data_IF_099438073371
#
_entry.id   IF_099438073371
#
_cell.length_a   1.000
_cell.length_b   1.000
_cell.length_c   1.000
_cell.angle_alpha   90.00
_cell.angle_beta   90.00
_cell.angle_gamma   90.00
#
_symmetry.space_group_name_H-M   'P 1'
#
loop_
_entity.id
_entity.type
_entity.pdbx_description
1 polymer ?
#
# COMPACT_ATOMS: atom_id res chain seq x y z
N UNK A 1 -51.20 39.19 60.80
CA UNK A 1 -50.98 38.20 59.93
C UNK A 1 -50.81 38.40 58.79
N UNK A 2 -49.76 38.78 58.33
CA UNK A 2 -48.79 39.42 56.78
C UNK A 2 -47.39 38.87 56.88
N UNK A 3 -46.72 38.48 58.22
CA UNK A 3 -45.39 38.06 58.14
C UNK A 3 -45.06 36.41 58.01
N UNK A 4 -45.97 36.05 58.16
CA UNK A 4 -46.09 34.14 57.89
C UNK A 4 -46.15 33.60 56.43
N UNK A 5 -47.00 34.96 55.53
CA UNK A 5 -47.11 34.29 53.87
C UNK A 5 -45.99 34.46 53.65
N UNK A 6 -44.79 34.98 53.81
CA UNK A 6 -43.90 35.33 53.00
C UNK A 6 -42.09 34.23 53.02
N UNK A 7 -42.63 33.66 53.70
CA UNK A 7 -41.51 32.44 54.25
C UNK A 7 -41.91 31.15 53.14
N UNK A 8 -43.24 30.99 52.94
CA UNK A 8 -43.65 29.39 51.88
C UNK A 8 -43.22 29.70 50.59
N UNK A 9 -43.35 30.83 50.04
CA UNK A 9 -42.86 30.81 48.97
C UNK A 9 -41.27 30.97 48.32
N UNK A 10 -40.31 31.20 49.11
CA UNK A 10 -38.66 31.14 48.94
C UNK A 10 -38.62 30.10 49.16
N UNK A 11 -39.18 29.02 50.06
CA UNK A 11 -38.45 27.24 50.15
C UNK A 11 -39.10 26.35 48.63
N UNK A 12 -40.33 26.98 47.83
CA UNK A 12 -40.91 26.41 46.83
C UNK A 12 -40.01 27.02 45.32
N UNK A 13 -39.07 28.16 45.36
CA UNK A 13 -38.59 28.59 44.58
C UNK A 13 -37.30 28.00 44.17
N UNK A 14 -36.65 27.43 45.71
CA UNK A 14 -35.42 27.00 45.97
C UNK A 14 -35.40 25.47 45.84
N UNK A 15 -36.69 24.75 45.46
CA UNK A 15 -36.55 23.33 45.52
C UNK A 15 -36.53 23.27 43.82
N UNK A 16 -37.90 24.25 43.27
CA UNK A 16 -37.59 23.79 42.05
C UNK A 16 -36.48 24.81 41.08
N UNK A 17 -35.35 25.28 41.47
CA UNK A 17 -33.86 25.78 41.44
C UNK A 17 -33.05 24.96 41.20
N UNK A 18 -33.02 24.06 42.43
CA UNK A 18 -32.60 22.84 42.53
C UNK A 18 -32.41 21.52 41.57
N UNK A 19 -34.17 21.12 41.60
CA UNK A 19 -34.27 20.07 40.57
C UNK A 19 -34.41 20.29 39.52
N UNK A 20 -34.10 21.69 38.72
CA UNK A 20 -33.85 22.13 37.27
C UNK A 20 -32.35 22.19 36.93
N UNK A 21 -31.08 22.41 38.33
CA UNK A 21 -30.03 21.93 38.34
C UNK A 21 -30.14 20.82 38.11
N UNK A 22 -30.64 19.48 38.63
CA UNK A 22 -30.24 18.29 38.94
C UNK A 22 -31.13 18.01 37.44
N UNK A 23 -31.71 18.24 36.65
CA UNK A 23 -32.39 18.06 35.84
C UNK A 23 -31.09 18.57 34.49
N UNK A 24 -30.84 19.18 34.33
CA UNK A 24 -29.53 20.06 33.55
C UNK A 24 -28.69 19.24 33.66
N UNK A 25 -27.97 18.92 35.08
CA UNK A 25 -27.09 18.02 34.95
C UNK A 25 -26.81 16.44 34.72
N UNK A 26 -27.84 16.28 34.70
CA UNK A 26 -28.70 14.90 34.23
C UNK A 26 -28.61 14.69 32.16
N UNK A 27 -28.82 15.54 31.33
CA UNK A 27 -28.72 15.43 30.24
C UNK A 27 -27.46 15.89 29.70
N UNK A 28 -26.73 16.77 30.13
CA UNK A 28 -25.45 16.84 29.69
C UNK A 28 -24.29 15.52 30.14
N UNK A 29 -24.40 14.79 31.16
CA UNK A 29 -24.31 13.46 31.74
C UNK A 29 -24.96 12.41 30.35
N UNK A 30 -26.14 12.51 30.30
CA UNK A 30 -26.65 11.32 29.05
C UNK A 30 -26.50 11.76 27.33
N UNK A 31 -26.17 13.31 27.18
CA UNK A 31 -25.85 13.80 25.98
C UNK A 31 -24.47 13.48 25.54
N UNK A 32 -23.56 13.42 26.83
CA UNK A 32 -21.88 13.22 26.81
C UNK A 32 -21.51 11.60 26.90
N UNK A 33 -22.27 10.86 27.00
CA UNK A 33 -22.36 9.48 27.07
C UNK A 33 -23.00 9.06 25.42
N UNK A 34 -24.23 9.71 25.09
CA UNK A 34 -24.89 9.65 23.55
C UNK A 34 -23.88 10.21 22.52
N UNK A 35 -23.08 11.18 23.01
CA UNK A 35 -21.82 11.16 22.04
C UNK A 35 -20.27 10.47 21.84
N UNK A 36 -20.33 9.92 23.31
CA UNK A 36 -19.28 9.03 22.99
C UNK A 36 -19.76 7.36 22.53
N UNK A 37 -20.83 7.58 22.62
CA UNK A 37 -21.82 6.01 22.16
C UNK A 37 -21.89 6.42 20.18
N UNK A 38 -21.80 8.15 19.82
CA UNK A 38 -21.65 8.15 18.46
C UNK A 38 -20.47 7.21 17.93
N UNK A 39 -20.56 6.09 17.48
CA UNK A 39 -19.46 5.23 16.39
C UNK A 39 -19.52 5.95 15.77
N UNK A 40 -18.67 6.33 14.72
CA UNK A 40 -18.59 6.67 13.53
C UNK A 40 -18.46 5.37 13.04
N UNK A 41 -19.11 5.60 11.52
CA UNK A 41 -19.13 4.09 10.56
C UNK A 41 -16.98 3.89 10.28
N UNK A 42 -17.00 2.72 10.85
CA UNK A 42 -15.43 2.23 10.19
C UNK A 42 -14.57 2.55 9.28
N UNK A 43 -15.50 2.95 8.20
CA UNK A 43 -14.86 3.36 6.73
C UNK A 43 -14.80 5.27 6.89
N UNK A 44 -15.44 5.79 7.68
CA UNK A 44 -15.23 7.04 8.03
C UNK A 44 -13.95 7.61 8.64
N UNK A 45 -12.95 6.17 9.50
CA UNK A 45 -11.69 6.31 9.88
C UNK A 45 -10.53 7.10 9.17
N UNK A 46 -10.08 7.67 9.63
CA UNK A 46 -9.23 9.00 8.62
C UNK A 46 -7.82 7.83 7.71
N UNK A 47 -7.66 6.88 8.23
CA UNK A 47 -6.46 6.18 8.35
C UNK A 47 -7.19 5.30 6.76
N UNK A 48 -8.51 4.78 7.28
CA UNK A 48 -9.03 3.46 6.05
C UNK A 48 -9.32 4.59 4.66
N UNK A 49 -9.87 5.86 5.09
CA UNK A 49 -9.84 6.54 4.09
C UNK A 49 -8.72 6.88 2.92
N UNK A 50 -7.47 7.12 3.56
CA UNK A 50 -6.39 6.96 3.15
C UNK A 50 -6.20 5.74 2.38
N UNK A 51 -6.25 4.46 3.38
CA UNK A 51 -5.89 3.51 2.42
C UNK A 51 -6.89 3.25 1.43
N UNK A 52 -8.31 3.65 0.99
CA UNK A 52 -9.36 3.45 0.21
C UNK A 52 -8.60 4.52 -0.96
N UNK A 53 -8.38 6.08 -0.76
CA UNK A 53 -7.71 6.50 -1.85
C UNK A 53 -6.70 5.58 -2.31
N UNK A 54 -5.60 5.47 -1.52
CA UNK A 54 -4.70 4.58 -2.08
C UNK A 54 -4.98 3.31 -2.79
N UNK A 55 -5.91 2.46 -2.99
CA UNK A 55 -6.92 1.23 -3.25
C UNK A 55 -7.33 2.28 -4.92
N UNK A 56 -8.11 3.11 -5.11
CA UNK A 56 -8.53 3.43 -6.07
C UNK A 56 -7.42 4.19 -7.10
N UNK A 57 -6.05 4.83 -6.23
CA UNK A 57 -4.87 5.01 -7.32
C UNK A 57 -4.61 3.69 -8.11
N UNK A 58 -4.02 2.89 -7.12
CA UNK A 58 -3.80 1.56 -7.48
C UNK A 58 -4.39 1.18 -8.65
N UNK A 59 -5.78 1.23 -8.34
CA UNK A 59 -6.45 0.46 -9.08
C UNK A 59 -6.22 0.80 -10.50
N UNK A 60 -5.54 2.20 -10.57
CA UNK A 60 -5.38 3.28 -12.11
C UNK A 60 -4.10 3.03 -12.77
N UNK A 61 -3.35 2.04 -12.10
CA UNK A 61 -2.07 2.07 -12.27
C UNK A 61 -1.74 1.22 -14.17
N UNK A 62 -2.50 -0.11 -14.24
CA UNK A 62 -2.71 -1.03 -14.83
C UNK A 62 -2.92 -0.22 -16.32
N UNK A 63 -3.91 0.40 -16.25
CA UNK A 63 -3.78 1.27 -17.00
C UNK A 63 -3.15 2.26 -17.88
N UNK A 64 -2.38 2.85 -17.15
CA UNK A 64 -1.35 3.80 -17.87
C UNK A 64 -0.06 3.59 -16.98
N UNK A 65 0.90 2.14 -17.11
CA UNK A 65 1.97 2.34 -15.78
C UNK A 65 3.21 2.83 -15.90
N UNK A 66 3.53 3.84 -17.13
CA UNK A 66 4.31 4.61 -17.12
C UNK A 66 3.96 5.74 -17.18
N UNK A 67 4.73 6.69 -15.95
CA UNK A 67 4.76 8.20 -15.61
C UNK A 67 4.64 8.72 -16.49
N UNK A 68 4.03 9.94 -16.97
CA UNK A 68 3.86 10.81 -18.24
C UNK A 68 5.38 11.75 -17.83
N UNK A 69 5.52 12.09 -16.55
CA UNK A 69 6.79 12.59 -16.75
C UNK A 69 8.04 12.32 -17.28
N UNK A 70 7.87 10.84 -17.45
CA UNK A 70 9.05 9.96 -17.95
C UNK A 70 9.39 10.25 -19.71
N UNK A 71 8.50 10.68 -19.90
CA UNK A 71 7.98 10.03 -21.30
C UNK A 71 7.74 11.28 -22.30
N UNK A 72 7.88 12.34 -21.44
CA UNK A 72 8.07 13.67 -21.92
C UNK A 72 8.72 14.43 -22.79
N UNK A 73 8.79 14.79 -23.77
CA UNK A 73 10.01 15.15 -25.00
C UNK A 73 10.72 16.53 -24.32
N UNK A 74 9.55 17.33 -23.42
CA UNK A 74 10.19 18.07 -23.05
C UNK A 74 10.38 18.89 -22.07
N UNK A 75 10.59 18.16 -21.01
CA UNK A 75 10.53 18.15 -19.05
C UNK A 75 11.71 17.49 -18.90
N UNK A 76 12.38 18.16 -17.73
CA UNK A 76 13.67 17.93 -17.10
C UNK A 76 13.56 16.53 -16.43
N UNK A 77 12.32 16.00 -16.66
CA UNK A 77 12.39 14.62 -15.91
C UNK A 77 12.05 13.88 -17.17
N UNK A 78 12.32 13.77 -18.38
CA UNK A 78 12.73 12.49 -19.21
C UNK A 78 13.80 11.67 -19.13
N UNK A 79 13.10 10.29 -19.13
CA UNK A 79 14.50 9.70 -18.51
C UNK A 79 15.07 8.94 -19.45
N UNK A 80 14.74 9.04 -20.77
CA UNK A 80 15.65 8.79 -21.58
C UNK A 80 16.82 9.81 -22.29
N UNK A 81 16.72 10.97 -21.91
CA UNK A 81 17.38 12.16 -21.81
C UNK A 81 18.42 12.28 -20.97
N UNK A 82 18.04 12.25 -19.51
CA UNK A 82 18.86 11.83 -18.67
C UNK A 82 19.62 11.00 -18.96
N UNK A 83 19.38 9.73 -18.97
CA UNK A 83 20.37 8.40 -19.10
C UNK A 83 21.30 8.96 -20.19
N UNK A 84 21.07 9.25 -21.70
CA UNK A 84 21.97 9.92 -22.93
C UNK A 84 22.74 10.81 -22.21
N UNK A 85 22.64 12.03 -21.79
CA UNK A 85 23.68 12.85 -20.72
C UNK A 85 24.20 12.22 -20.07
N UNK A 86 23.55 11.42 -19.34
CA UNK A 86 24.92 10.46 -17.96
C UNK A 86 26.05 9.29 -19.16
N UNK A 87 25.12 8.69 -20.05
CA UNK A 87 26.11 8.22 -20.92
C UNK A 87 27.11 8.88 -21.37
N UNK A 88 26.65 10.04 -22.10
CA UNK A 88 28.11 10.83 -22.33
C UNK A 88 29.06 11.45 -21.55
N UNK A 89 28.65 10.78 -20.20
CA UNK A 89 29.73 11.47 -19.12
C UNK A 89 30.63 10.58 -18.75
N UNK A 90 30.03 8.53 -19.34
CA UNK A 90 31.18 7.25 -18.89
C UNK A 90 31.81 7.08 -20.08
N UNK A 91 32.79 7.61 -20.22
CA UNK A 91 34.25 7.24 -20.82
C UNK A 91 34.49 5.82 -21.52
N UNK A 92 34.04 4.88 -20.15
CA UNK A 92 34.45 3.49 -20.78
C UNK A 92 33.21 2.95 -21.75
N UNK A 93 32.78 1.61 -22.11
CA UNK A 93 32.54 1.02 -22.90
C UNK A 93 31.81 -0.16 -22.05
N UNK A 94 32.14 -0.16 -20.95
CA UNK A 94 31.89 -1.21 -20.05
C UNK A 94 32.06 -0.83 -18.36
N UNK A 95 31.22 -1.10 -17.29
CA UNK A 95 31.43 -0.75 -15.84
C UNK A 95 31.25 -2.03 -14.95
N UNK A 96 32.20 -1.53 -13.93
CA UNK A 96 32.97 -2.56 -13.01
C UNK A 96 31.79 -2.38 -12.25
N UNK A 97 32.10 -3.16 -10.60
CA UNK A 97 30.92 -3.32 -10.10
C UNK A 97 30.96 -1.79 -9.26
N UNK A 98 31.61 -1.29 -9.18
CA UNK A 98 31.59 -0.14 -8.45
C UNK A 98 31.14 1.01 -8.95
N UNK A 99 31.80 1.57 -10.11
CA UNK A 99 30.91 2.49 -11.37
C UNK A 99 29.45 2.12 -11.90
N UNK A 100 28.92 0.54 -11.40
CA UNK A 100 27.59 0.29 -11.50
C UNK A 100 27.02 0.58 -10.47
N UNK A 101 27.32 0.24 -9.22
CA UNK A 101 26.79 1.02 -7.94
C UNK A 101 26.66 2.07 -7.82
N UNK A 102 27.55 2.88 -8.68
CA UNK A 102 27.69 4.50 -8.25
C UNK A 102 26.46 4.97 -9.66
N UNK A 103 26.05 4.00 -10.76
CA UNK A 103 24.98 4.66 -11.90
C UNK A 103 23.80 4.32 -10.88
N UNK A 104 23.88 3.34 -10.62
CA UNK A 104 22.42 3.04 -10.15
C UNK A 104 22.00 3.67 -8.75
N UNK A 105 22.92 4.05 -7.77
CA UNK A 105 22.09 5.42 -6.93
C UNK A 105 22.22 6.45 -7.57
N UNK A 106 22.93 7.01 -8.48
CA UNK A 106 22.23 8.32 -9.60
C UNK A 106 21.21 8.24 -10.16
N UNK A 107 20.47 6.95 -10.49
CA UNK A 107 19.51 6.58 -10.88
C UNK A 107 18.46 7.14 -9.84
N UNK A 108 18.66 6.45 -8.70
CA UNK A 108 17.61 6.00 -7.99
C UNK A 108 17.53 7.84 -7.60
N UNK A 109 18.86 8.36 -7.02
CA UNK A 109 18.71 9.82 -6.85
C UNK A 109 17.85 11.22 -7.61
N UNK A 110 17.82 10.43 -9.31
CA UNK A 110 17.05 11.20 -10.22
C UNK A 110 15.61 11.02 -9.99
N UNK A 111 15.13 9.70 -9.54
CA UNK A 111 13.93 9.37 -9.14
C UNK A 111 13.80 10.47 -8.11
N UNK A 112 14.34 10.12 -7.33
CA UNK A 112 13.99 11.15 -5.55
C UNK A 112 14.26 12.53 -5.91
N UNK A 113 14.70 13.37 -6.49
CA UNK A 113 14.49 14.31 -6.63
C UNK A 113 12.85 15.11 -7.45
N UNK A 114 12.88 14.17 -8.66
CA UNK A 114 11.39 14.04 -9.27
C UNK A 114 10.19 13.88 -8.00
N UNK A 115 10.03 12.85 -7.72
CA UNK A 115 9.35 12.48 -5.75
C UNK A 115 9.43 13.81 -5.17
N UNK A 116 10.53 14.67 -4.67
CA UNK A 116 10.69 15.74 -4.19
C UNK A 116 10.00 16.76 -4.85
N UNK A 117 10.08 17.49 -5.64
CA UNK A 117 9.70 18.08 -6.50
C UNK A 117 8.16 17.82 -6.72
N UNK A 118 7.38 17.01 -6.61
CA UNK A 118 5.92 16.23 -7.05
C UNK A 118 5.75 16.60 -5.58
N UNK A 119 6.10 16.11 -4.60
CA UNK A 119 5.74 15.78 -3.52
C UNK A 119 5.78 17.32 -2.29
N UNK A 120 6.79 18.34 -2.77
CA UNK A 120 6.86 19.78 -2.34
C UNK A 120 5.80 20.35 -2.32
N UNK A 121 5.08 20.35 -3.41
CA UNK A 121 3.35 21.65 -3.57
C UNK A 121 2.63 20.59 -2.64
N UNK A 122 2.35 19.06 -2.99
CA UNK A 122 1.46 18.00 -1.49
C UNK A 122 2.31 16.71 -0.58
N UNK A 123 1.43 16.90 0.49
CA UNK A 123 2.59 16.65 1.17
C UNK A 123 1.32 15.00 1.33
N UNK A 124 0.21 14.81 1.24
CA UNK A 124 -0.67 13.67 1.83
C UNK A 124 -1.78 13.58 0.37
N UNK A 125 -1.71 12.20 0.52
CA UNK A 125 -3.06 11.89 -0.66
C UNK A 125 -4.31 11.93 0.44
N UNK A 126 -5.19 12.81 -0.32
CA UNK A 126 -6.30 12.96 -0.31
C UNK A 126 -7.21 12.26 0.50
N UNK A 127 -7.98 11.80 1.82
CA UNK A 127 -8.93 10.91 2.06
C UNK A 127 -10.03 11.04 1.11
N UNK A 128 -10.85 10.04 0.17
CA UNK A 128 -11.78 10.48 -0.18
C UNK A 128 -12.67 9.63 0.24
N UNK A 129 -14.23 10.12 0.26
CA UNK A 129 -15.08 9.00 0.47
C UNK A 129 -15.96 8.22 -0.15
N UNK A 130 -16.91 7.51 0.74
CA UNK A 130 -16.88 6.08 -0.14
C UNK A 130 -18.02 6.39 -1.64
N UNK A 131 -19.14 7.70 -1.30
CA UNK A 131 -20.41 7.26 -2.10
C UNK A 131 -20.12 8.33 -2.79
N UNK A 132 -18.96 9.39 -2.99
CA UNK A 132 -19.18 10.61 -3.99
C UNK A 132 -18.22 10.66 -4.97
N UNK A 133 -18.06 10.87 -6.07
CA UNK A 133 -17.14 11.22 -7.10
C UNK A 133 -16.34 12.28 -6.29
N UNK A 134 -15.17 12.01 -6.53
CA UNK A 134 -14.07 13.14 -6.10
C UNK A 134 -14.46 13.97 -6.31
N UNK A 135 -13.87 15.33 -5.67
CA UNK A 135 -14.37 16.46 -6.34
C UNK A 135 -13.61 17.00 -7.36
N UNK A 136 -13.63 17.58 -8.34
CA UNK A 136 -12.90 17.83 -9.92
C UNK A 136 -11.48 18.45 -9.32
N UNK A 137 -11.19 18.82 -7.91
CA UNK A 137 -9.85 19.19 -7.43
C UNK A 137 -9.30 18.01 -6.96
N UNK A 138 -10.25 17.09 -6.19
CA UNK A 138 -9.51 16.03 -5.41
C UNK A 138 -9.26 15.12 -6.28
N UNK A 139 -9.98 15.51 -7.61
CA UNK A 139 -9.16 14.23 -9.34
C UNK A 139 -8.44 14.93 -9.49
N UNK A 140 -7.60 16.07 -9.62
CA UNK A 140 -6.59 16.39 -10.20
C UNK A 140 -5.50 16.09 -9.37
N UNK A 141 -5.43 16.16 -7.99
CA UNK A 141 -4.67 15.63 -6.61
C UNK A 141 -4.64 14.23 -6.63
N UNK A 142 -5.61 13.22 -7.03
CA UNK A 142 -5.56 12.09 -7.17
C UNK A 142 -4.66 11.81 -8.26
N UNK A 143 -5.03 12.60 -9.54
CA UNK A 143 -4.05 11.92 -10.25
C UNK A 143 -2.61 12.23 -10.86
N UNK A 144 -2.19 13.95 -9.41
CA UNK A 144 -0.78 13.99 -9.55
C UNK A 144 -0.08 12.49 -8.61
N UNK A 145 -1.16 11.81 -7.56
CA UNK A 145 -0.48 10.90 -6.89
C UNK A 145 -0.88 9.44 -7.71
N UNK A 146 -1.38 9.28 -8.32
CA UNK A 146 -0.64 8.30 -9.89
C UNK A 146 0.38 8.30 -10.23
N UNK A 147 0.70 9.61 -10.56
CA UNK A 147 1.86 9.96 -11.22
C UNK A 147 2.80 9.61 -10.37
N UNK A 148 2.84 9.97 -8.97
CA UNK A 148 4.15 9.91 -8.02
C UNK A 148 4.18 8.25 -7.71
N UNK A 149 3.11 7.23 -7.62
CA UNK A 149 3.17 5.99 -7.60
C UNK A 149 3.78 5.09 -8.53
N UNK A 150 3.20 6.27 -9.57
CA UNK A 150 4.29 5.26 -10.99
C UNK A 150 5.72 5.76 -10.89
N UNK A 151 6.08 7.07 -10.42
CA UNK A 151 7.10 7.11 -10.28
C UNK A 151 8.59 6.20 -9.24
N UNK A 152 7.10 6.15 -7.84
CA UNK A 152 8.19 5.16 -7.30
C UNK A 152 8.00 3.72 -7.55
N UNK A 153 7.25 3.22 -8.61
CA UNK A 153 7.48 2.11 -9.01
C UNK A 153 8.78 1.87 -9.67
N UNK A 154 8.94 2.77 -10.41
CA UNK A 154 10.15 2.59 -11.65
C UNK A 154 11.14 2.96 -10.95
N UNK A 155 11.38 3.72 -9.54
CA UNK A 155 12.85 3.51 -8.88
C UNK A 155 12.85 2.76 -8.48
N UNK A 156 11.81 1.82 -7.58
CA UNK A 156 11.98 0.25 -6.88
C UNK A 156 12.15 -0.61 -8.01
N UNK A 157 12.05 -0.33 -9.14
CA UNK A 157 12.36 -1.60 -10.39
C UNK A 157 13.74 -0.97 -10.30
N UNK A 158 14.51 0.09 -10.88
CA UNK A 158 16.22 0.06 -10.72
C UNK A 158 16.39 -0.03 -9.48
N UNK A 159 15.99 0.07 -8.16
CA UNK A 159 16.72 -0.30 -7.32
C UNK A 159 16.96 -2.06 -7.40
N UNK A 160 16.13 -2.63 -7.71
CA UNK A 160 16.04 -4.36 -8.15
C UNK A 160 17.32 -4.43 -8.72
N UNK A 161 17.52 -3.65 -10.02
CA UNK A 161 18.56 -3.80 -11.10
C UNK A 161 19.89 -3.99 -10.30
N UNK A 162 19.52 -2.56 -9.85
CA UNK A 162 20.83 -2.40 -8.81
C UNK A 162 21.67 -3.10 -7.93
N UNK A 163 21.07 -4.17 -7.12
CA UNK A 163 21.16 -5.55 -6.62
C UNK A 163 21.48 -6.64 -7.31
N UNK A 164 21.15 -6.48 -8.73
CA UNK A 164 21.45 -7.84 -9.44
C UNK A 164 22.73 -7.86 -10.61
N UNK A 165 23.84 -6.92 -9.82
CA UNK A 165 25.24 -7.05 -10.86
C UNK A 165 25.79 -8.51 -11.23
N UNK A 166 25.50 -9.26 -10.02
CA UNK A 166 26.05 -10.26 -10.39
C UNK A 166 25.08 -11.39 -11.40
N UNK A 167 23.77 -10.82 -11.59
CA UNK A 167 23.04 -11.66 -12.54
C UNK A 167 23.71 -11.12 -13.81
N UNK A 168 23.90 -9.54 -14.03
CA UNK A 168 24.01 -8.92 -15.42
C UNK A 168 25.71 -9.38 -15.57
N UNK A 169 26.11 -9.59 -15.09
CA UNK A 169 28.20 -10.23 -15.09
C UNK A 169 27.67 -11.48 -15.90
N UNK A 170 27.71 -12.15 -16.60
CA UNK A 170 27.30 -13.60 -17.51
C UNK A 170 28.64 -14.05 -17.29
N UNK A 171 30.12 -13.82 -17.60
CA UNK A 171 31.11 -14.23 -18.08
C UNK A 171 32.03 -14.27 -16.94
N UNK A 172 31.62 -13.60 -15.87
CA UNK A 172 31.82 -13.32 -14.65
C UNK A 172 33.57 -12.61 -14.69
N UNK A 173 33.45 -11.43 -15.76
CA UNK A 173 34.55 -10.62 -15.50
C UNK A 173 34.49 -9.48 -15.03
N UNK A 174 33.20 -9.73 -14.57
CA UNK A 174 33.53 -8.39 -12.75
C UNK A 174 33.29 -6.51 -14.08
N UNK A 175 32.70 -7.26 -14.87
CA UNK A 175 31.97 -5.74 -16.10
C UNK A 175 30.84 -6.03 -16.87
N UNK A 176 30.23 -4.95 -16.83
CA UNK A 176 28.87 -4.85 -17.35
C UNK A 176 28.97 -3.49 -18.75
N UNK A 177 28.58 -4.49 -20.20
CA UNK A 177 28.35 -3.35 -20.70
C UNK A 177 27.38 -1.97 -20.99
N UNK A 178 27.63 -0.88 -21.06
CA UNK A 178 26.99 0.16 -20.78
C UNK A 178 25.29 -0.11 -21.63
N UNK A 179 25.60 -0.01 -23.00
CA UNK A 179 24.91 -0.55 -23.49
C UNK A 179 23.51 -1.62 -23.21
N UNK A 180 23.86 -2.53 -22.70
CA UNK A 180 23.02 -3.52 -22.16
C UNK A 180 22.48 -3.23 -20.66
N UNK A 181 22.95 -2.17 -19.94
CA UNK A 181 22.34 -2.09 -19.21
C UNK A 181 21.41 -0.52 -19.40
N UNK A 182 21.86 0.07 -19.92
CA UNK A 182 20.93 1.40 -20.47
C UNK A 182 19.64 1.01 -21.04
N UNK A 183 19.63 -0.57 -22.05
CA UNK A 183 18.78 -0.70 -22.90
C UNK A 183 17.88 -1.35 -21.95
N UNK A 184 18.16 -2.21 -20.55
CA UNK A 184 17.67 -2.78 -19.50
C UNK A 184 16.90 -1.50 -18.58
N UNK A 185 17.70 -0.60 -18.30
CA UNK A 185 17.58 0.48 -17.46
C UNK A 185 16.03 1.22 -18.20
N UNK A 186 16.46 1.58 -19.32
CA UNK A 186 14.99 2.24 -20.24
C UNK A 186 13.81 1.37 -20.33
N UNK A 187 14.09 0.21 -20.69
CA UNK A 187 13.20 -0.65 -20.98
C UNK A 187 12.28 -1.32 -19.54
N UNK A 188 13.29 -1.42 -18.43
CA UNK A 188 12.04 -1.25 -17.28
C UNK A 188 11.20 -0.02 -16.99
N UNK A 189 11.76 0.81 -17.09
CA UNK A 189 10.89 2.08 -16.84
C UNK A 189 10.10 2.28 -17.52
N UNK A 190 10.48 2.21 -18.99
CA UNK A 190 9.15 3.12 -19.76
C UNK A 190 8.60 1.47 -20.29
N UNK A 191 9.14 0.76 -20.47
CA UNK A 191 7.97 -0.50 -20.73
C UNK A 191 7.29 -0.92 -20.26
N UNK A 192 6.25 -1.83 -20.98
CA UNK A 192 4.94 -2.58 -20.67
C UNK A 192 5.21 -3.64 -19.11
N UNK A 193 4.28 -3.91 -18.52
CA UNK A 193 4.39 -4.96 -18.02
C UNK A 193 4.88 -6.16 -18.42
N UNK A 194 4.94 -6.76 -19.42
CA UNK A 194 5.54 -7.53 -20.21
C UNK A 194 6.51 -7.54 -20.02
N UNK A 195 7.22 -5.86 -21.35
CA UNK A 195 8.34 -5.97 -21.08
C UNK A 195 9.43 -5.98 -19.66
N UNK A 196 8.57 -5.57 -18.25
CA UNK A 196 8.75 -5.92 -17.46
C UNK A 196 9.08 -7.84 -16.81
N UNK A 197 8.47 -7.88 -17.00
CA UNK A 197 8.57 -9.73 -17.06
C UNK A 197 10.13 -10.28 -17.77
N UNK A 198 9.81 -9.87 -19.20
CA UNK A 198 10.76 -9.83 -19.84
C UNK A 198 12.56 -9.54 -19.45
N UNK A 199 12.30 -8.19 -18.70
CA UNK A 199 13.74 -7.79 -18.30
C UNK A 199 14.08 -8.72 -16.81
N UNK A 200 13.30 -9.36 -15.90
CA UNK A 200 13.40 -9.92 -15.03
C UNK A 200 14.04 -11.31 -15.91
N UNK A 201 13.53 -11.87 -16.58
CA UNK A 201 13.46 -13.12 -17.36
C UNK A 201 15.18 -13.01 -17.80
N UNK A 202 15.41 -12.10 -18.92
CA UNK A 202 16.63 -11.27 -19.29
C UNK A 202 17.59 -11.49 -18.45
N UNK A 203 17.30 -11.20 -17.14
CA UNK A 203 17.98 -10.93 -15.74
C UNK A 203 18.43 -12.24 -15.20
N UNK A 204 17.84 -12.91 -15.20
CA UNK A 204 17.96 -14.72 -14.95
C UNK A 204 18.47 -15.49 -15.54
N UNK A 205 18.33 -15.25 -16.82
CA UNK A 205 18.45 -16.41 -17.74
C UNK A 205 19.88 -16.10 -17.82
N UNK A 206 20.98 -16.83 -17.04
CA UNK A 206 22.53 -17.17 -16.92
C UNK A 206 22.93 -17.30 -18.12
N UNK A 207 22.74 -18.46 -18.90
CA UNK A 207 23.14 -18.40 -20.32
C UNK A 207 22.19 -18.16 -21.31
N UNK A 208 21.69 -17.28 -21.40
CA UNK A 208 20.65 -16.70 -22.57
C UNK A 208 20.50 -17.67 -23.43
N UNK A 209 19.59 -18.88 -23.09
CA UNK A 209 19.18 -20.14 -24.00
C UNK A 209 18.07 -19.90 -23.90
N UNK A 210 17.25 -19.39 -23.57
CA UNK A 210 15.46 -18.69 -23.14
C UNK A 210 14.19 -19.81 -22.41
N UNK A 211 15.59 -20.64 -21.56
CA UNK A 211 14.94 -21.67 -20.96
C UNK A 211 15.41 -20.90 -19.27
N UNK A 212 14.58 -21.07 -18.68
CA UNK A 212 14.71 -21.23 -16.68
C UNK A 212 14.07 -22.77 -16.47
N UNK A 213 15.18 -22.57 -14.97
CA UNK A 213 14.82 -23.85 -13.98
C UNK A 213 13.55 -23.40 -12.86
N UNK A 214 13.50 -23.98 -12.09
CA UNK A 214 12.41 -23.68 -11.20
C UNK A 214 12.91 -22.77 -10.09
N UNK A 215 14.31 -22.73 -9.88
CA UNK A 215 15.21 -21.94 -8.74
C UNK A 215 14.87 -20.50 -9.52
N UNK A 216 15.25 -20.29 -10.94
CA UNK A 216 14.96 -18.85 -11.63
C UNK A 216 13.73 -18.32 -12.10
N UNK A 217 12.90 -19.60 -12.52
CA UNK A 217 11.43 -18.97 -12.69
C UNK A 217 10.74 -18.36 -11.23
N UNK A 218 11.05 -19.28 -9.58
CA UNK A 218 11.01 -18.73 -8.89
C UNK A 218 11.29 -16.98 -8.33
N UNK A 219 12.51 -16.72 -8.69
CA UNK A 219 13.70 -15.38 -8.42
C UNK A 219 12.51 -14.23 -9.07
N UNK A 220 12.39 -14.70 -10.75
CA UNK A 220 11.52 -13.84 -11.44
C UNK A 220 10.57 -13.09 -11.09
N UNK A 221 9.56 -14.15 -10.82
CA UNK A 221 8.33 -13.96 -9.74
C UNK A 221 8.06 -13.15 -8.47
N UNK A 222 9.09 -13.99 -7.91
CA UNK A 222 9.31 -12.91 -6.34
C UNK A 222 10.11 -11.52 -6.29
N UNK A 223 11.02 -11.13 -7.18
CA UNK A 223 11.34 -9.97 -7.87
C UNK A 223 10.80 -9.37 -7.97
N UNK A 224 9.51 -9.63 -8.84
CA UNK A 224 8.07 -8.58 -9.44
C UNK A 224 7.18 -8.22 -8.30
N UNK A 225 7.08 -9.35 -7.17
CA UNK A 225 6.00 -8.90 -6.39
C UNK A 225 7.19 -8.14 -4.99
N UNK A 226 8.10 -8.52 -5.14
CA UNK A 226 8.64 -7.74 -3.50
C UNK A 226 8.95 -6.61 -4.12
N UNK A 227 9.04 -6.04 -5.16
CA UNK A 227 9.03 -4.69 -5.96
C UNK A 227 7.70 -4.03 -5.72
N UNK A 228 6.37 -4.80 -5.97
CA UNK A 228 5.37 -4.01 -5.98
C UNK A 228 5.21 -3.95 -4.22
N UNK A 229 5.13 -4.50 -3.42
CA UNK A 229 5.28 -4.89 -1.95
C UNK A 229 5.85 -3.83 -1.16
N UNK A 230 7.17 -3.64 -1.91
CA UNK A 230 8.01 -2.46 -1.03
C UNK A 230 7.41 -1.06 -1.63
N UNK A 231 6.76 -0.86 -3.31
CA UNK A 231 6.36 0.41 -3.17
C UNK A 231 5.49 0.50 -2.30
N UNK A 232 4.29 -0.66 -1.99
CA UNK A 232 2.85 -0.25 -1.08
C UNK A 232 3.80 -0.10 0.30
N UNK A 233 4.60 -0.49 0.85
CA UNK A 233 5.12 -0.39 2.19
C UNK A 233 5.75 0.98 2.25
N UNK A 234 6.57 1.76 1.49
CA UNK A 234 6.72 2.87 1.88
C UNK A 234 5.58 4.02 1.72
N UNK A 235 4.61 3.36 0.67
CA UNK A 235 3.22 5.09 0.38
C UNK A 235 2.56 5.13 1.72
N UNK A 236 2.29 3.65 2.16
CA UNK A 236 2.02 3.61 3.24
C UNK A 236 2.60 4.13 4.74
N UNK A 237 3.68 4.33 4.68
CA UNK A 237 4.92 4.70 5.60
C UNK A 237 4.93 6.12 6.09
N UNK A 238 4.95 6.64 4.78
CA UNK A 238 4.41 7.68 3.84
C UNK A 238 2.99 8.91 4.18
N UNK A 239 2.15 8.54 3.95
CA UNK A 239 0.58 8.98 4.04
C UNK A 239 -0.17 8.58 5.30
N UNK A 240 -0.52 7.27 5.46
CA UNK A 240 -0.88 6.74 6.87
C UNK A 240 -0.47 7.54 8.11
N UNK A 241 -1.00 8.54 8.70
CA UNK A 241 -1.14 8.76 9.92
C UNK A 241 -0.48 7.65 11.35
N UNK A 242 -0.29 7.80 12.18
CA UNK A 242 -0.42 7.16 13.53
C UNK A 242 -0.37 5.36 13.17
N UNK A 243 -0.02 5.01 11.94
CA UNK A 243 0.34 3.20 11.88
C UNK A 243 1.24 3.32 13.45
N UNK A 244 0.75 2.08 13.91
CA UNK A 244 1.55 1.89 15.58
C UNK A 244 2.20 1.14 15.01
N UNK A 245 3.88 0.57 15.73
CA UNK A 245 4.77 -0.22 15.65
C UNK A 245 4.29 -1.70 15.30
N UNK A 246 2.80 -1.71 16.01
CA UNK A 246 2.28 -3.59 16.16
C UNK A 246 1.87 -3.55 14.29
N UNK A 247 1.43 -2.56 13.94
CA UNK A 247 0.31 -2.51 12.72
C UNK A 247 1.68 -2.43 11.44
N UNK A 248 2.78 -2.16 11.44
CA UNK A 248 3.48 -2.14 10.77
C UNK A 248 4.44 -4.00 10.77
N UNK A 249 3.98 -4.57 11.85
CA UNK A 249 4.21 -5.95 12.28
C UNK A 249 2.56 -6.86 11.63
N UNK A 250 1.60 -6.14 11.50
CA UNK A 250 0.84 -6.39 11.33
C UNK A 250 0.28 -6.30 8.94
N UNK A 251 0.88 -5.27 9.06
CA UNK A 251 1.25 -5.65 7.45
C UNK A 251 2.40 -6.24 6.87
N UNK A 252 3.80 -6.10 7.91
CA UNK A 252 4.36 -7.54 7.15
C UNK A 252 3.65 -8.84 7.69
N UNK A 253 2.60 -8.85 8.51
CA UNK A 253 1.74 -10.35 8.94
C UNK A 253 0.56 -10.45 7.46
N UNK A 254 -0.10 -9.11 7.19
CA UNK A 254 -1.19 -8.85 5.97
C UNK A 254 -0.25 -8.57 4.99
N UNK A 255 0.86 -9.04 4.55
CA UNK A 255 1.53 -9.08 3.24
C UNK A 255 2.48 -11.11 3.93
N UNK A 256 2.23 -11.33 4.72
CA UNK A 256 3.22 -12.63 4.75
C UNK A 256 2.18 -14.05 5.49
N UNK A 257 0.95 -13.63 6.31
CA UNK A 257 0.34 -14.78 6.87
C UNK A 257 -1.08 -14.40 6.48
N UNK A 258 -2.37 -15.60 5.85
CA UNK A 258 -3.41 -16.21 6.44
C UNK A 258 -4.49 -15.50 6.03
N UNK A 259 -4.55 -14.46 4.77
CA UNK A 259 -5.87 -14.38 4.36
C UNK A 259 -6.14 -13.83 2.75
N UNK A 260 -5.30 -13.65 2.18
CA UNK A 260 -4.98 -14.20 0.66
C UNK A 260 -3.39 -14.47 0.07
N UNK A 261 -2.55 -14.93 0.93
CA UNK A 261 -1.22 -14.98 0.58
C UNK A 261 -1.01 -16.39 0.60
N UNK A 262 -1.76 -17.55 1.35
CA UNK A 262 -1.48 -19.36 0.81
C UNK A 262 -1.29 -19.37 -0.40
N UNK A 263 -1.88 -17.87 -1.31
CA UNK A 263 -1.98 -18.74 -2.67
C UNK A 263 -0.20 -17.62 -3.61
N UNK A 264 0.14 -16.84 -3.26
CA UNK A 264 1.40 -16.31 -4.16
C UNK A 264 2.42 -17.09 -3.56
N UNK A 265 2.89 -17.61 -3.14
CA UNK A 265 3.80 -18.60 -3.04
C UNK A 265 3.74 -19.73 -3.55
N UNK A 266 2.45 -20.19 -3.40
CA UNK A 266 1.85 -21.36 -3.90
C UNK A 266 1.46 -21.42 -5.37
N UNK A 267 1.07 -20.54 -5.90
CA UNK A 267 0.59 -20.04 -7.56
C UNK A 267 2.03 -19.88 -8.28
N UNK A 268 3.29 -18.48 -7.22
CA UNK A 268 4.50 -18.98 -8.10
C UNK A 268 5.19 -20.49 -8.20
N UNK A 269 4.99 -21.13 -7.02
CA UNK A 269 5.20 -22.89 -7.56
C UNK A 269 4.36 -23.09 -8.55
N UNK A 270 3.23 -23.12 -8.38
CA UNK A 270 2.20 -23.49 -9.88
C UNK A 270 2.86 -22.73 -11.28
N UNK A 271 3.23 -22.01 -11.01
CA UNK A 271 3.61 -21.49 -12.93
C UNK A 271 4.78 -22.41 -13.28
N UNK A 272 5.70 -22.48 -12.26
CA UNK A 272 6.55 -23.99 -12.98
C UNK A 272 6.22 -25.04 -12.61
N UNK A 273 5.42 -25.60 -11.46
CA UNK A 273 4.86 -27.06 -11.72
C UNK A 273 3.70 -27.09 -13.05
N UNK A 274 3.06 -26.37 -13.21
CA UNK A 274 1.77 -26.69 -14.37
C UNK A 274 2.34 -26.37 -15.76
N UNK A 275 3.45 -25.78 -16.29
CA UNK A 275 3.59 -25.13 -17.35
C UNK A 275 4.24 -26.69 -17.86
N UNK A 276 4.08 -27.15 -19.16
CA UNK A 276 4.48 -27.95 -19.91
C UNK A 276 5.80 -27.70 -20.04
N UNK A 277 6.74 -28.62 -19.28
CA UNK A 277 8.04 -28.97 -19.60
C UNK A 277 9.15 -29.80 -20.78
N UNK A 278 9.69 -28.92 -21.64
CA UNK A 278 10.44 -29.27 -22.75
C UNK A 278 11.41 -30.44 -22.88
N UNK A 279 12.10 -30.44 -21.34
CA UNK A 279 13.21 -31.30 -20.93
C UNK A 279 12.74 -32.58 -20.69
N UNK A 280 13.37 -34.15 -20.97
CA UNK A 280 13.48 -35.41 -20.58
C UNK A 280 13.44 -35.35 -19.26
N UNK A 281 14.15 -34.58 -18.56
CA UNK A 281 13.99 -34.56 -17.54
C UNK A 281 13.12 -33.33 -16.58
N UNK A 282 12.03 -32.80 -17.32
CA UNK A 282 11.34 -31.80 -16.91
C UNK A 282 11.31 -31.32 -16.16
N UNK A 283 12.57 -30.26 -16.14
CA UNK A 283 13.40 -29.36 -15.54
C UNK A 283 13.25 -27.85 -16.06
N UNK A 284 12.98 -27.34 -17.63
CA UNK A 284 13.43 -26.47 -18.06
C UNK A 284 12.10 -26.14 -18.49
N UNK A 285 11.76 -24.50 -18.29
CA UNK A 285 10.56 -24.33 -18.80
C UNK A 285 10.99 -23.21 -19.97
N UNK A 286 10.60 -23.12 -21.56
CA UNK A 286 11.08 -21.74 -22.19
C UNK A 286 10.23 -20.61 -21.99
N UNK A 287 10.62 -19.47 -22.31
CA UNK A 287 9.83 -17.96 -22.20
C UNK A 287 8.64 -18.25 -22.43
N UNK A 288 8.06 -18.68 -23.95
CA UNK A 288 6.54 -18.53 -23.97
C UNK A 288 5.84 -19.34 -23.10
N UNK A 289 6.25 -20.75 -23.04
CA UNK A 289 5.55 -21.08 -21.77
C UNK A 289 5.24 -20.51 -20.25
N UNK A 290 6.39 -19.92 -20.04
CA UNK A 290 6.60 -19.40 -18.42
C UNK A 290 5.14 -18.39 -18.80
N UNK A 291 6.02 -17.66 -19.75
CA UNK A 291 4.40 -16.40 -20.08
C UNK A 291 2.89 -17.00 -20.10
N UNK A 292 2.53 -17.90 -20.91
CA UNK A 292 1.56 -18.89 -20.65
C UNK A 292 1.11 -19.17 -18.98
N UNK A 293 1.56 -19.97 -18.78
CA UNK A 293 1.68 -20.29 -17.26
C UNK A 293 1.21 -19.21 -16.17
N UNK A 294 2.12 -18.28 -16.30
CA UNK A 294 2.12 -17.07 -15.56
C UNK A 294 1.18 -16.27 -15.59
N UNK A 295 0.61 -16.52 -16.99
CA UNK A 295 -0.89 -15.75 -17.35
C UNK A 295 -1.78 -16.50 -16.63
N UNK A 296 -2.04 -18.03 -16.71
CA UNK A 296 -2.89 -18.78 -16.43
C UNK A 296 -3.07 -18.74 -14.65
N UNK A 297 -1.80 -19.01 -13.98
CA UNK A 297 -1.57 -18.83 -12.81
C UNK A 297 -1.80 -17.92 -11.73
N UNK A 298 -1.21 -16.55 -12.19
CA UNK A 298 -0.87 -15.46 -11.65
C UNK A 298 -1.43 -14.01 -12.85
N UNK A 299 -2.89 -14.00 -13.21
CA UNK A 299 -2.98 -13.14 -14.58
C UNK A 299 -3.24 -11.64 -13.78
N UNK A 300 -2.56 -11.20 -12.34
CA UNK A 300 -2.73 -10.61 -11.49
C UNK A 300 -1.36 -10.09 -10.90
N UNK A 301 -0.36 -10.96 -11.80
CA UNK A 301 1.45 -10.17 -11.33
C UNK A 301 1.57 -9.02 -11.28
N UNK A 302 1.16 -8.59 -12.54
CA UNK A 302 1.40 -6.98 -13.16
C UNK A 302 0.69 -5.89 -12.32
N UNK A 303 -0.42 -6.68 -11.66
CA UNK A 303 -1.15 -5.40 -10.59
C UNK A 303 -1.17 -5.86 -9.25
N UNK A 304 -0.05 -6.91 -8.51
CA UNK A 304 0.02 -6.90 -7.27
C UNK A 304 -0.64 -5.67 -6.42
N UNK A 305 0.06 -4.55 -6.59
CA UNK A 305 -0.30 -3.53 -5.63
C UNK A 305 -1.49 -3.06 -5.94
N UNK A 306 -2.62 -3.00 -6.86
CA UNK A 306 -4.13 -3.41 -6.42
C UNK A 306 -4.41 -4.45 -5.56
N UNK A 307 -4.00 -5.81 -5.79
CA UNK A 307 -4.48 -6.88 -4.83
C UNK A 307 -3.99 -6.20 -3.49
N UNK A 308 -2.79 -5.82 -3.41
CA UNK A 308 -1.93 -5.86 -1.78
C UNK A 308 -2.90 -4.50 -1.47
N UNK A 309 -3.26 -3.38 -2.22
CA UNK A 309 -3.99 -2.47 -1.30
C UNK A 309 -5.41 -2.84 -1.11
N UNK A 310 -6.05 -3.40 -1.76
CA UNK A 310 -6.98 -4.00 -1.48
C UNK A 310 -7.20 -4.73 -0.42
N UNK A 311 -6.45 -5.79 0.00
CA UNK A 311 -6.11 -6.80 0.85
C UNK A 311 -5.88 -6.23 2.09
N UNK A 312 -4.86 -5.30 2.21
CA UNK A 312 -4.21 -4.65 3.26
C UNK A 312 -5.72 -3.78 4.13
N UNK A 313 -6.97 -2.92 2.86
CA UNK A 313 -7.58 -2.17 3.47
C UNK A 313 -8.80 -3.11 4.38
N UNK A 314 -9.15 -4.44 3.50
CA UNK A 314 -9.80 -5.54 4.00
C UNK A 314 -9.23 -5.55 5.79
N UNK A 315 -8.36 -6.47 5.84
CA UNK A 315 -7.74 -7.33 6.45
C UNK A 315 -8.15 -5.37 7.72
N UNK A 316 -7.74 -4.07 7.58
CA UNK A 316 -8.20 -2.91 8.57
C UNK A 316 -9.36 -2.91 8.79
N UNK A 317 -10.06 -2.84 7.76
CA UNK A 317 -11.41 -2.84 7.84
C UNK A 317 -11.97 -4.17 9.20
N UNK A 318 -11.87 -5.43 8.90
CA UNK A 318 -11.92 -6.03 9.82
C UNK A 318 -11.31 -6.39 11.23
N UNK A 319 -10.61 -5.73 11.19
CA UNK A 319 -9.60 -5.57 12.46
C UNK A 319 -9.90 -4.42 13.48
N UNK A 320 -11.26 -3.35 12.79
CA UNK A 320 -12.15 -2.55 13.42
C UNK A 320 -13.37 -3.01 13.30
N UNK A 321 -13.80 -4.10 12.86
CA UNK A 321 -15.13 -4.26 13.01
C UNK A 321 -15.09 -5.77 13.87
N UNK A 322 -13.98 -6.55 13.95
CA UNK A 322 -13.55 -7.23 15.75
C UNK A 322 -13.30 -5.90 16.59
N UNK A 323 -12.78 -4.92 16.94
CA UNK A 323 -12.95 -4.15 17.73
C UNK A 323 -14.23 -3.65 17.99
N UNK A 324 -15.42 -3.33 17.34
CA UNK A 324 -16.14 -2.84 17.84
C UNK A 324 -17.47 -3.61 18.18
N UNK A 325 -17.01 -4.73 17.92
CA UNK A 325 -17.85 -6.10 18.01
C UNK A 325 -17.51 -6.20 19.71
N UNK A 326 -16.24 -6.41 19.81
CA UNK A 326 -15.32 -6.66 21.17
C UNK A 326 -15.90 -5.13 22.30
N UNK A 327 -15.70 -4.17 21.97
CA UNK A 327 -16.40 -2.90 22.75
C UNK A 327 -18.00 -3.34 22.74
N UNK A 328 -18.75 -3.83 21.70
CA UNK A 328 -20.46 -3.72 21.88
C UNK A 328 -20.92 -5.00 22.72
N UNK A 329 -20.07 -5.99 22.80
CA UNK A 329 -20.37 -7.03 24.02
C UNK A 329 -20.07 -6.83 25.57
N UNK A 330 -18.73 -6.02 25.26
CA UNK A 330 -18.24 -5.23 26.94
C UNK A 330 -19.32 -4.24 27.48
N UNK A 331 -19.99 -3.56 26.52
CA UNK A 331 -20.77 -2.72 26.91
C UNK A 331 -21.85 -3.57 27.31
N UNK A 332 -22.88 -4.35 26.57
CA UNK A 332 -24.26 -5.53 27.11
C UNK A 332 -23.66 -6.43 28.41
N UNK A 333 -22.51 -6.64 28.33
CA UNK A 333 -22.11 -7.50 29.58
C UNK A 333 -21.99 -5.88 30.66
N UNK A 334 -21.76 -5.24 30.75
CA UNK A 334 -22.04 -3.60 31.87
C UNK A 334 -22.67 -3.22 32.08
N UNK A 335 -24.17 -3.33 30.90
CA UNK A 335 -25.55 -3.39 31.28
C UNK A 335 -26.24 -3.73 31.96
N UNK A 336 -25.97 -5.30 31.16
CA UNK A 336 -26.53 -6.01 32.33
C UNK A 336 -26.32 -6.61 33.21
N UNK A 337 -25.29 -6.30 34.14
CA UNK A 337 -24.46 -6.02 35.59
C UNK A 337 -25.07 -5.00 36.04
N UNK A 338 -25.02 -4.31 35.75
CA UNK A 338 -26.20 -2.77 36.35
C UNK A 338 -27.61 -3.24 36.33
N UNK A 339 -28.04 -3.97 35.24
CA UNK A 339 -29.55 -4.18 35.37
C UNK A 339 -29.80 -5.22 36.73
N UNK A 340 -28.70 -5.92 36.61
CA UNK A 340 -29.29 -7.12 37.78
C UNK A 340 -28.77 -6.17 39.10
N UNK A 341 -27.54 -5.44 39.29
CA UNK A 341 -27.81 -5.36 40.57
C UNK A 341 -28.44 -3.94 41.06
N UNK A 342 -29.20 -3.24 40.04
CA UNK A 342 -30.68 -2.41 40.30
C UNK A 342 -31.93 -3.49 40.42
N UNK A 343 -32.28 -4.68 39.96
CA UNK A 343 -33.15 -5.06 40.69
C UNK A 343 -32.35 -5.90 41.82
N UNK A 344 -31.51 -6.81 41.92
CA UNK A 344 -31.21 -7.01 43.55
C UNK A 344 -31.98 -5.89 44.52
N UNK A 345 -31.24 -4.57 44.19
CA UNK A 345 -31.34 -3.43 45.46
C UNK A 345 -33.07 -3.37 45.28
N UNK A 346 -33.67 -3.26 44.41
CA UNK A 346 -34.96 -3.13 44.13
C UNK A 346 -36.11 -4.04 45.10
N UNK A 347 -35.34 -5.14 45.15
CA UNK A 347 -36.05 -6.25 45.30
C UNK A 347 -36.01 -6.51 47.04
N UNK A 348 -34.74 -6.06 47.21
CA UNK A 348 -34.19 -6.37 48.50
C UNK A 348 -34.72 -4.90 49.50
N UNK A 349 -35.33 -3.80 49.01
CA UNK A 349 -36.44 -3.14 49.26
C UNK A 349 -38.11 -2.89 49.12
N UNK A 350 -38.21 -3.89 48.86
CA UNK A 350 -39.92 -4.52 48.73
C UNK A 350 -39.55 -5.58 49.68
#
# INVERSE_FOLDING_TARGET
>A
MQAARRLSTAAASDANAAASRAAASNTGVLQSVRQYFKTQPIEERPELRVIRSLQLLAAKVPNSPVATVLTAESQPGNFQSWLQARRASISTEHVDKDAFQALTQDVTGFFRELEASMVHERPRIPPVQLDDEPAEEDSELLDAYLELLKLKLARHKCEVIGQSFAELDYDNDGKIAVSDLETLLSRVVTGTPSDWLRCQFELHDADADDVVNESESQKILDSIVLTQKAVLAEILSLHVDHMPKKHMKLFESAVNETNWKEKIPEKIRCVFHFAPKEDEEKKLIHWETLVESQAAEIPELHDMLRVYAKGFYDERYLFYERKQEKRSLRWKGFFMAIALGVGDYVFMLT
#
